data_IF_959905887162
#
_entry.id   IF_959905887162
#
_cell.length_a   1.000
_cell.length_b   1.000
_cell.length_c   1.000
_cell.angle_alpha   90.00
_cell.angle_beta   90.00
_cell.angle_gamma   90.00
#
_symmetry.space_group_name_H-M   'P 1'
#
loop_
_entity.id
_entity.type
_entity.pdbx_description
1 polymer ?
#
# COMPACT_ATOMS: atom_id res chain seq x y z
N UNK A 1 1.02 -32.97 0.06
CA UNK A 1 2.13 -31.53 0.21
C UNK A 1 2.13 -31.62 -1.69
N UNK A 2 1.83 -30.07 -2.01
CA UNK A 2 1.62 -29.68 -3.30
C UNK A 2 3.08 -29.07 -3.54
N UNK A 3 3.68 -29.68 -5.13
CA UNK A 3 4.20 -28.90 -5.41
C UNK A 3 4.92 -27.69 -5.46
N UNK A 4 6.34 -27.43 -5.81
CA UNK A 4 6.68 -25.99 -6.16
C UNK A 4 6.05 -25.44 -7.30
N UNK A 5 5.64 -26.39 -8.47
CA UNK A 5 4.97 -25.73 -9.71
C UNK A 5 3.18 -25.29 -9.64
N UNK A 6 2.63 -26.02 -8.40
CA UNK A 6 1.67 -25.32 -7.64
C UNK A 6 1.50 -24.73 -7.10
N UNK A 7 2.37 -24.66 -5.89
CA UNK A 7 2.49 -23.48 -4.98
C UNK A 7 2.54 -21.73 -6.18
N UNK A 8 3.40 -21.95 -7.26
CA UNK A 8 3.38 -20.83 -8.08
C UNK A 8 2.42 -20.25 -8.91
N UNK A 9 1.97 -21.51 -9.67
CA UNK A 9 0.51 -21.18 -10.36
C UNK A 9 -0.95 -20.81 -9.46
N UNK A 10 -1.03 -21.25 -8.02
CA UNK A 10 -2.05 -20.44 -7.46
C UNK A 10 -1.62 -19.23 -6.90
N UNK A 11 0.07 -18.53 -6.59
CA UNK A 11 0.40 -17.63 -6.86
C UNK A 11 -0.26 -16.29 -7.76
N UNK A 12 0.52 -17.11 -9.06
CA UNK A 12 0.22 -15.92 -9.49
C UNK A 12 -0.85 -15.99 -10.47
N UNK A 13 -2.06 -16.64 -10.23
CA UNK A 13 -3.40 -16.81 -10.09
C UNK A 13 -3.83 -15.64 -9.14
N UNK A 14 -3.65 -16.41 -7.77
CA UNK A 14 -4.13 -14.58 -6.97
C UNK A 14 -3.68 -13.18 -6.97
N UNK A 15 -2.59 -13.27 -8.00
CA UNK A 15 -2.20 -11.82 -7.96
C UNK A 15 -2.72 -11.45 -9.52
N UNK A 16 -2.86 -11.65 -9.90
CA UNK A 16 -3.42 -11.52 -11.70
C UNK A 16 -4.93 -11.38 -11.44
N UNK A 17 -5.45 -11.99 -10.54
CA UNK A 17 -6.98 -11.82 -10.50
C UNK A 17 -7.34 -10.54 -9.42
N UNK A 18 -6.96 -10.44 -8.04
CA UNK A 18 -6.15 -9.19 -7.75
C UNK A 18 -5.75 -8.23 -8.65
N UNK A 19 -5.31 -8.10 -9.39
CA UNK A 19 -4.95 -6.93 -10.24
C UNK A 19 -5.73 -6.75 -11.36
N UNK A 20 -6.78 -7.79 -11.65
CA UNK A 20 -7.83 -7.79 -12.53
C UNK A 20 -9.02 -6.95 -11.76
N UNK A 21 -9.24 -6.55 -10.53
CA UNK A 21 -10.33 -6.10 -9.60
C UNK A 21 -11.66 -7.49 -9.51
N UNK A 22 -10.72 -8.53 -9.48
CA UNK A 22 -11.88 -9.46 -8.90
C UNK A 22 -12.04 -9.69 -7.34
N UNK A 23 -13.26 -9.90 -6.74
CA UNK A 23 -13.66 -9.71 -5.64
C UNK A 23 -13.05 -10.95 -4.79
N UNK A 24 -12.30 -10.17 -3.69
CA UNK A 24 -11.15 -11.19 -3.12
C UNK A 24 -11.82 -12.30 -2.91
N UNK A 25 -13.78 -11.99 -2.10
CA UNK A 25 -14.03 -13.59 -1.93
C UNK A 25 -14.22 -14.77 -3.18
N UNK A 26 -14.06 -14.30 -4.24
CA UNK A 26 -14.34 -15.60 -5.62
C UNK A 26 -12.88 -15.49 -5.95
N UNK A 27 -11.81 -15.02 -5.58
CA UNK A 27 -10.16 -15.14 -5.65
C UNK A 27 -10.39 -16.43 -4.78
N UNK A 28 -10.33 -15.74 -3.42
CA UNK A 28 -10.56 -16.99 -2.39
C UNK A 28 -10.86 -18.43 -2.70
N UNK A 29 -12.44 -18.24 -2.88
CA UNK A 29 -13.16 -19.64 -3.09
C UNK A 29 -12.19 -20.36 -4.63
N UNK A 30 -11.85 -19.68 -5.27
CA UNK A 30 -11.65 -19.80 -6.99
C UNK A 30 -9.72 -20.70 -6.56
N UNK A 31 -9.12 -20.01 -5.22
CA UNK A 31 -7.91 -20.38 -4.91
C UNK A 31 -8.26 -21.61 -4.63
N UNK A 32 -8.62 -21.92 -3.15
CA UNK A 32 -9.33 -22.53 -2.68
C UNK A 32 -9.31 -24.06 -3.28
N UNK A 33 -10.40 -23.87 -4.36
CA UNK A 33 -11.09 -25.46 -5.06
C UNK A 33 -9.87 -25.49 -5.70
N UNK A 34 -8.43 -24.73 -6.69
CA UNK A 34 -8.07 -25.04 -7.26
C UNK A 34 -6.47 -25.55 -6.52
N UNK A 35 -6.84 -25.65 -5.10
CA UNK A 35 -5.71 -26.12 -4.20
C UNK A 35 -5.92 -27.63 -3.98
N UNK A 36 -7.64 -27.94 -3.66
CA UNK A 36 -7.58 -29.17 -3.98
C UNK A 36 -7.41 -30.00 -5.31
N UNK A 37 -7.84 -29.62 -6.44
CA UNK A 37 -7.76 -29.93 -7.34
C UNK A 37 -6.07 -30.34 -7.69
N UNK A 38 -5.49 -29.39 -7.29
CA UNK A 38 -3.98 -29.37 -7.65
C UNK A 38 -3.48 -30.71 -6.63
N UNK A 39 -3.93 -30.88 -5.30
CA UNK A 39 -3.73 -32.17 -4.30
C UNK A 39 -4.06 -33.42 -4.85
N UNK A 40 -5.17 -33.00 -5.71
CA UNK A 40 -5.65 -34.81 -6.05
C UNK A 40 -5.17 -34.64 -7.46
N UNK A 41 -4.81 -34.02 -8.12
CA UNK A 41 -4.73 -34.31 -9.69
C UNK A 41 -2.82 -34.45 -9.98
N UNK A 42 -1.74 -33.94 -8.16
CA UNK A 42 -0.57 -34.36 -8.06
C UNK A 42 -0.39 -35.66 -8.15
N UNK A 43 -1.63 -36.15 -7.13
CA UNK A 43 -1.27 -37.56 -6.19
C UNK A 43 -1.88 -38.54 -7.27
N UNK A 44 -2.73 -38.44 -8.47
CA UNK A 44 -2.53 -39.07 -9.30
C UNK A 44 -0.85 -39.12 -10.81
N UNK A 45 0.17 -38.43 -9.93
CA UNK A 45 0.81 -37.96 -11.27
C UNK A 45 0.64 -36.75 -12.48
N UNK A 46 -0.40 -36.28 -12.24
CA UNK A 46 -0.95 -35.17 -13.27
C UNK A 46 0.22 -33.78 -12.98
N UNK A 47 0.22 -33.12 -13.83
CA UNK A 47 1.09 -31.90 -13.95
C UNK A 47 0.25 -30.48 -13.86
N UNK A 48 0.36 -29.05 -13.43
CA UNK A 48 -0.49 -28.24 -13.35
C UNK A 48 -0.88 -28.25 -15.38
N UNK A 49 -0.20 -28.38 -16.36
CA UNK A 49 -0.90 -27.84 -17.37
C UNK A 49 -1.87 -29.22 -17.31
N UNK A 50 -1.43 -30.28 -17.21
CA UNK A 50 -2.74 -31.32 -17.48
C UNK A 50 -3.95 -30.76 -17.02
N UNK A 51 -4.17 -30.14 -15.55
CA UNK A 51 -5.27 -29.53 -14.68
C UNK A 51 -6.19 -28.57 -15.31
N UNK A 52 -4.94 -27.44 -15.33
CA UNK A 52 -5.33 -25.99 -15.91
C UNK A 52 -5.12 -26.05 -17.14
N UNK A 53 -4.38 -26.54 -18.13
CA UNK A 53 -4.02 -26.29 -19.45
C UNK A 53 -2.30 -25.64 -19.44
N UNK A 54 -1.93 -26.11 -20.66
CA UNK A 54 -0.45 -24.86 -21.22
C UNK A 54 -0.53 -23.49 -20.79
N UNK A 55 -1.47 -23.14 -20.86
CA UNK A 55 -1.62 -21.84 -20.79
C UNK A 55 -2.31 -20.95 -19.75
N UNK A 56 -1.60 -20.99 -18.29
CA UNK A 56 -2.09 -20.29 -17.02
C UNK A 56 -2.90 -18.90 -17.77
N UNK A 57 -2.00 -18.22 -18.10
CA UNK A 57 -2.72 -17.01 -18.64
C UNK A 57 -3.68 -16.74 -19.10
N UNK A 58 -4.07 -17.62 -20.14
CA UNK A 58 -5.43 -17.94 -21.28
C UNK A 58 -6.48 -18.01 -20.15
N UNK A 59 -6.04 -19.40 -18.96
CA UNK A 59 -7.37 -19.55 -18.38
C UNK A 59 -7.65 -18.72 -17.48
N UNK A 60 -6.98 -18.06 -17.44
CA UNK A 60 -7.07 -16.59 -15.61
C UNK A 60 -7.90 -15.71 -16.44
N UNK A 61 -7.48 -15.42 -18.15
CA UNK A 61 -8.26 -14.64 -18.88
C UNK A 61 -9.60 -14.97 -19.12
N UNK A 62 -9.97 -15.96 -19.36
CA UNK A 62 -10.90 -16.47 -19.46
C UNK A 62 -11.78 -16.48 -17.90
N UNK A 63 -11.48 -16.80 -16.68
CA UNK A 63 -11.85 -16.78 -15.44
C UNK A 63 -12.44 -15.52 -15.46
N UNK A 64 -11.57 -14.58 -15.63
CA UNK A 64 -11.83 -12.87 -15.52
C UNK A 64 -12.79 -12.09 -16.18
N UNK A 65 -13.45 -13.08 -16.96
CA UNK A 65 -14.59 -12.64 -18.07
C UNK A 65 -16.34 -13.25 -17.22
N UNK A 66 -15.75 -14.04 -15.85
CA UNK A 66 -17.17 -14.59 -15.80
C UNK A 66 -17.28 -14.69 -13.98
N UNK A 67 -16.16 -14.27 -13.67
CA UNK A 67 -16.14 -13.70 -11.96
C UNK A 67 -16.23 -12.14 -11.88
N UNK A 68 -16.63 -11.60 -10.48
CA UNK A 68 -17.13 -10.84 -10.27
C UNK A 68 -16.03 -10.30 -9.95
N UNK A 69 -16.57 -8.70 -10.15
CA UNK A 69 -15.68 -7.35 -10.33
C UNK A 69 -16.18 -6.79 -9.52
N UNK A 70 -15.32 -6.68 -7.70
CA UNK A 70 -15.44 -5.36 -7.43
C UNK A 70 -14.94 -4.47 -7.29
N UNK A 71 -15.27 -3.14 -8.37
CA UNK A 71 -14.53 -1.92 -8.68
C UNK A 71 -15.17 -0.99 -7.46
N UNK A 72 -16.67 -1.25 -6.83
CA UNK A 72 -16.64 -0.57 -5.98
C UNK A 72 -16.07 -0.40 -4.43
N UNK A 73 -15.56 -1.71 -4.12
CA UNK A 73 -14.95 -1.74 -2.79
C UNK A 73 -12.90 -1.32 -2.98
N UNK A 74 -12.67 -1.51 -4.33
CA UNK A 74 -11.55 -1.24 -4.55
C UNK A 74 -11.28 0.65 -5.04
N UNK A 75 -12.21 1.29 -5.39
CA UNK A 75 -12.46 2.71 -5.44
C UNK A 75 -11.99 3.18 -3.58
N UNK A 76 -13.08 2.84 -3.03
CA UNK A 76 -13.45 3.04 -1.63
C UNK A 76 -12.04 2.28 -1.19
N UNK A 77 -11.31 1.43 -1.21
CA UNK A 77 -9.78 1.67 -0.09
C UNK A 77 -8.50 2.40 -0.95
N UNK A 78 -8.68 2.71 -2.08
CA UNK A 78 -8.32 3.67 -3.08
C UNK A 78 -8.53 4.82 -2.43
N UNK A 79 -9.45 5.41 -2.39
CA UNK A 79 -10.29 6.67 -1.62
C UNK A 79 -9.57 6.82 -0.33
N UNK A 80 -9.74 5.50 0.63
CA UNK A 80 -9.08 5.38 2.26
C UNK A 80 -7.53 5.71 1.94
N UNK A 81 -6.89 4.76 1.40
CA UNK A 81 -5.47 5.39 1.19
C UNK A 81 -5.30 6.63 0.87
N UNK A 82 -5.38 7.52 -0.08
CA UNK A 82 -5.27 8.52 -0.61
C UNK A 82 -5.19 10.00 0.60
N UNK A 83 -7.06 9.47 1.22
CA UNK A 83 -6.88 10.31 2.84
C UNK A 83 -6.27 10.03 3.98
N UNK A 84 -5.52 8.80 4.23
CA UNK A 84 -4.57 8.70 5.16
C UNK A 84 -3.38 9.54 4.85
N UNK A 85 -2.50 8.90 3.78
CA UNK A 85 -1.47 9.81 3.19
C UNK A 85 -1.99 11.55 2.81
N UNK A 86 -2.80 12.05 2.53
CA UNK A 86 -2.92 13.00 2.92
C UNK A 86 -2.98 13.96 3.71
N UNK A 87 -3.73 12.90 5.13
CA UNK A 87 -3.85 13.40 6.21
C UNK A 87 -2.48 13.12 6.82
N UNK A 88 -1.87 12.44 6.64
CA UNK A 88 -0.57 12.30 7.52
C UNK A 88 0.30 13.16 7.18
N UNK A 89 0.87 13.72 5.50
CA UNK A 89 1.39 14.90 5.48
C UNK A 89 0.79 16.02 5.50
N UNK A 90 -0.65 16.21 5.69
CA UNK A 90 -0.83 17.80 5.90
C UNK A 90 -0.46 18.13 7.77
N UNK A 91 -0.89 16.82 8.49
CA UNK A 91 -0.32 17.05 10.24
C UNK A 91 0.69 17.23 10.34
N UNK A 92 1.72 16.25 9.91
CA UNK A 92 2.81 16.21 9.87
C UNK A 92 3.59 17.44 9.35
N UNK A 93 3.09 17.69 8.44
CA UNK A 93 3.62 18.89 7.67
C UNK A 93 3.69 20.76 9.44
N UNK A 94 2.61 20.22 9.36
CA UNK A 94 1.95 21.67 10.60
C UNK A 94 3.03 21.14 11.98
N UNK A 95 2.99 19.94 12.43
CA UNK A 95 3.56 19.61 13.74
C UNK A 95 4.89 19.74 13.49
N UNK A 96 5.54 19.28 12.65
CA UNK A 96 7.15 18.80 12.40
C UNK A 96 7.75 19.96 11.41
N UNK A 97 7.20 19.75 10.38
CA UNK A 97 8.29 20.47 9.59
C UNK A 97 8.28 21.83 9.76
N UNK A 98 6.77 22.60 9.32
CA UNK A 98 7.18 24.17 9.25
C UNK A 98 6.64 24.54 11.05
N UNK A 99 7.00 23.91 12.08
CA UNK A 99 7.10 24.45 13.67
C UNK A 99 5.81 25.37 13.46
N UNK A 100 4.41 24.46 13.16
CA UNK A 100 3.05 25.05 13.59
C UNK A 100 2.59 26.15 12.23
N UNK A 101 3.02 26.47 11.16
CA UNK A 101 2.66 27.46 9.77
C UNK A 101 2.01 26.68 8.59
N UNK A 102 1.17 26.03 8.32
CA UNK A 102 0.80 25.30 7.63
C UNK A 102 1.45 26.55 5.79
N UNK A 103 2.46 26.25 5.20
CA UNK A 103 3.04 26.91 4.07
C UNK A 103 3.07 26.04 3.29
N UNK A 104 2.22 26.04 1.99
CA UNK A 104 1.85 24.97 0.73
C UNK A 104 2.61 26.35 -0.42
N UNK A 105 3.39 25.47 -0.80
CA UNK A 105 3.87 25.84 -2.18
C UNK A 105 2.86 25.42 -3.67
N UNK A 106 2.88 25.92 -4.31
CA UNK A 106 2.31 25.64 -5.91
C UNK A 106 2.97 24.06 -6.39
N UNK A 107 4.72 23.88 -6.40
CA UNK A 107 5.68 22.92 -6.70
C UNK A 107 5.32 21.37 -5.36
N UNK A 108 5.20 22.21 -4.17
CA UNK A 108 5.09 20.82 -3.53
C UNK A 108 3.79 20.46 -3.88
N UNK A 109 2.49 21.41 -3.81
CA UNK A 109 0.93 20.66 -4.51
C UNK A 109 1.12 19.70 -5.79
N UNK A 110 1.33 20.19 -7.21
CA UNK A 110 1.58 19.34 -8.02
C UNK A 110 2.41 18.14 -7.86
N UNK A 111 3.83 18.39 -7.24
CA UNK A 111 4.61 17.22 -7.15
C UNK A 111 3.80 16.21 -6.07
N UNK A 112 4.18 16.40 -5.36
CA UNK A 112 2.97 15.22 -4.31
C UNK A 112 2.27 14.90 -4.78
N UNK A 113 1.04 15.41 -5.35
CA UNK A 113 0.06 14.86 -6.53
C UNK A 113 0.00 13.94 -7.17
N UNK A 114 1.68 14.28 -7.71
CA UNK A 114 2.16 13.50 -9.05
C UNK A 114 2.63 12.19 -8.11
N UNK A 115 3.52 12.29 -7.74
CA UNK A 115 3.78 11.41 -6.40
C UNK A 115 2.79 10.33 -6.01
N UNK A 116 2.11 11.04 -5.09
CA UNK A 116 0.60 10.14 -4.98
C UNK A 116 0.19 9.27 -5.79
N UNK A 117 -0.10 9.76 -7.04
CA UNK A 117 -1.06 9.07 -8.50
C UNK A 117 0.15 8.23 -8.57
N UNK A 118 1.56 8.03 -8.52
CA UNK A 118 2.82 6.95 -9.41
C UNK A 118 2.79 6.13 -8.39
N UNK A 119 2.81 6.47 -6.85
CA UNK A 119 2.66 5.34 -5.64
C UNK A 119 1.39 4.73 -5.48
N UNK A 120 0.18 5.00 -5.77
CA UNK A 120 -1.12 4.51 -5.93
C UNK A 120 -1.44 3.43 -7.21
N UNK A 121 -1.04 4.25 -8.13
CA UNK A 121 -1.53 3.49 -9.79
C UNK A 121 -0.44 2.42 -10.12
N UNK A 122 1.38 2.85 -10.14
CA UNK A 122 2.08 2.34 -10.42
C UNK A 122 1.86 0.37 -9.99
N UNK A 123 1.95 0.38 -8.83
CA UNK A 123 2.07 -1.30 -8.59
C UNK A 123 0.38 -1.76 -9.45
N UNK A 124 -0.40 -1.32 -9.07
CA UNK A 124 -1.67 -2.28 -9.66
C UNK A 124 -1.10 -2.16 -11.59
N UNK A 125 -0.67 -1.27 -12.03
CA UNK A 125 -0.17 -0.72 -13.26
C UNK A 125 0.55 -2.32 -13.88
N UNK A 126 1.39 -2.20 -13.25
CA UNK A 126 2.49 -3.35 -13.13
C UNK A 126 2.17 -4.97 -12.95
N UNK A 127 1.59 -4.80 -11.95
CA UNK A 127 1.13 -6.10 -11.48
C UNK A 127 0.44 -6.94 -12.99
N UNK A 128 -0.69 -6.18 -13.73
CA UNK A 128 -1.58 -6.45 -14.28
C UNK A 128 -1.09 -7.04 -16.25
N UNK A 129 0.67 -6.38 -15.92
CA UNK A 129 1.09 -6.51 -16.82
C UNK A 129 2.32 -7.67 -17.14
N UNK A 130 2.62 -7.84 -15.98
CA UNK A 130 3.93 -9.33 -15.16
C UNK A 130 3.60 -10.69 -14.48
N UNK A 131 2.08 -10.56 -13.87
CA UNK A 131 1.89 -11.67 -13.47
C UNK A 131 2.32 -13.15 -13.92
N UNK A 132 2.25 -13.23 -14.97
CA UNK A 132 2.53 -14.57 -16.11
C UNK A 132 4.15 -14.70 -16.50
N UNK A 133 4.68 -13.58 -16.53
CA UNK A 133 5.96 -13.54 -17.53
C UNK A 133 7.79 -13.21 -16.38
N UNK A 134 7.63 -12.80 -15.64
CA UNK A 134 8.50 -13.05 -14.66
C UNK A 134 8.10 -13.79 -13.09
N UNK A 135 9.41 -14.32 -12.79
CA UNK A 135 9.12 -14.91 -11.46
C UNK A 135 8.51 -13.91 -10.52
N UNK A 136 8.00 -14.71 -9.53
CA UNK A 136 7.31 -13.96 -8.32
C UNK A 136 7.99 -12.60 -7.69
N UNK A 137 9.70 -13.24 -6.85
CA UNK A 137 10.68 -12.45 -6.63
C UNK A 137 11.32 -11.60 -7.83
N UNK A 138 11.16 -11.32 -8.68
CA UNK A 138 11.92 -10.17 -9.58
C UNK A 138 10.33 -9.29 -9.41
N UNK A 139 8.72 -9.32 -9.73
CA UNK A 139 7.91 -8.67 -9.74
C UNK A 139 7.74 -8.01 -8.48
N UNK A 140 7.99 -8.70 -7.42
CA UNK A 140 7.92 -8.01 -5.80
C UNK A 140 8.86 -6.99 -5.98
N UNK A 141 10.20 -7.39 -5.95
CA UNK A 141 11.45 -6.45 -5.73
C UNK A 141 10.84 -5.46 -6.83
N UNK A 142 10.71 -5.29 -7.94
CA UNK A 142 10.37 -4.55 -8.77
C UNK A 142 8.89 -3.76 -8.17
N UNK A 143 7.96 -4.23 -7.72
CA UNK A 143 6.57 -3.32 -7.02
C UNK A 143 7.21 -3.20 -6.06
N UNK A 144 8.07 -3.19 -5.27
CA UNK A 144 8.71 -2.85 -3.60
C UNK A 144 9.58 -1.47 -4.24
N UNK A 145 10.47 -1.29 -5.29
CA UNK A 145 11.27 -0.24 -5.95
C UNK A 145 10.42 0.86 -6.31
N UNK A 146 9.50 0.59 -7.15
CA UNK A 146 8.22 1.63 -7.65
C UNK A 146 7.08 1.73 -6.36
N UNK A 147 6.99 1.50 -5.17
CA UNK A 147 6.05 1.65 -4.23
C UNK A 147 7.07 2.85 -3.22
N UNK A 148 8.59 2.23 -2.89
CA UNK A 148 9.11 2.90 -2.20
C UNK A 148 10.55 3.68 -2.54
N UNK A 149 11.47 3.42 -3.22
CA UNK A 149 12.29 4.15 -4.10
C UNK A 149 12.01 5.26 -4.90
N UNK A 150 10.96 5.35 -5.81
CA UNK A 150 10.72 5.97 -7.05
C UNK A 150 9.91 7.13 -6.23
N UNK A 151 8.73 6.90 -5.10
CA UNK A 151 8.38 8.15 -4.42
C UNK A 151 9.15 8.80 -3.65
N UNK A 152 10.50 8.18 -3.15
CA UNK A 152 11.21 8.74 -1.97
C UNK A 152 11.97 10.23 -3.13
N UNK A 153 13.11 9.69 -3.94
CA UNK A 153 13.16 10.12 -5.21
C UNK A 153 13.34 10.91 -5.94
N UNK A 154 11.17 10.91 -6.01
CA UNK A 154 10.24 12.18 -6.10
C UNK A 154 10.19 13.06 -4.86
N UNK A 155 10.11 13.24 -4.09
CA UNK A 155 9.82 13.57 -2.85
C UNK A 155 11.44 14.43 -2.36
N UNK A 156 12.40 13.72 -3.04
CA UNK A 156 13.59 14.54 -2.59
C UNK A 156 13.65 15.72 -3.83
N UNK A 157 13.60 15.45 -4.67
CA UNK A 157 13.30 15.88 -6.57
C UNK A 157 12.68 17.26 -5.67
N UNK A 158 11.00 17.14 -5.63
CA UNK A 158 10.24 18.32 -5.33
C UNK A 158 10.64 19.22 -4.07
N UNK A 159 11.56 18.83 -2.72
CA UNK A 159 11.94 19.59 -1.95
C UNK A 159 13.27 20.43 -2.39
N UNK A 160 14.13 19.59 -3.18
CA UNK A 160 15.05 20.53 -3.53
C UNK A 160 14.89 21.34 -4.68
N UNK A 161 12.99 21.38 -5.59
CA UNK A 161 12.95 22.06 -6.26
C UNK A 161 12.45 23.56 -6.05
N UNK A 162 11.36 23.04 -4.92
CA UNK A 162 10.68 24.25 -4.33
C UNK A 162 11.86 25.14 -3.30
N UNK A 163 12.76 24.77 -2.64
CA UNK A 163 13.96 25.49 -2.00
C UNK A 163 14.30 26.08 -3.31
N UNK A 164 14.68 26.04 -4.26
CA UNK A 164 15.21 26.71 -6.03
C UNK A 164 14.42 27.61 -6.20
N UNK A 165 12.85 27.04 -6.15
CA UNK A 165 11.76 28.16 -6.74
C UNK A 165 10.82 28.52 -5.69
N UNK A 166 11.19 29.34 -4.43
CA UNK A 166 10.18 29.53 -3.43
C UNK A 166 8.83 29.81 -4.16
N UNK A 167 7.82 29.26 -4.68
CA UNK A 167 6.48 29.50 -4.99
C UNK A 167 5.48 29.59 -3.85
N UNK A 168 5.30 30.23 -2.60
CA UNK A 168 4.59 30.53 -1.93
C UNK A 168 3.56 31.08 -2.14
N UNK A 169 2.40 29.76 -2.30
CA UNK A 169 0.84 30.25 -2.89
C UNK A 169 -0.23 30.39 -1.52
N UNK A 170 0.28 30.09 -0.24
CA UNK A 170 -1.27 29.99 0.61
C UNK A 170 0.41 29.97 2.35
N UNK A 171 -0.20 30.61 2.81
CA UNK A 171 0.57 30.78 4.74
C UNK A 171 -0.58 30.93 5.52
N UNK A 172 -1.30 30.04 6.69
CA UNK A 172 -1.89 29.78 7.59
C UNK A 172 -1.09 30.53 8.73
N UNK A 173 -1.88 30.99 9.64
CA UNK A 173 -1.82 31.40 11.04
C UNK A 173 -1.64 30.52 11.83
N UNK A 174 -1.01 30.44 12.82
CA UNK A 174 -0.55 29.12 13.43
C UNK A 174 -1.50 28.97 13.74
N UNK A 175 -2.44 29.07 14.67
CA UNK A 175 -4.25 28.97 15.31
C UNK A 175 -5.00 28.27 14.50
N UNK A 176 -4.64 28.78 12.91
CA UNK A 176 -5.87 27.90 11.56
C UNK A 176 -5.05 26.50 11.37
N UNK A 177 -3.75 26.72 11.29
CA UNK A 177 -3.27 25.45 11.29
C UNK A 177 -3.38 24.75 12.13
N UNK A 178 -3.09 24.86 13.65
CA UNK A 178 -3.37 23.74 14.06
C UNK A 178 -4.79 23.62 14.63
N UNK A 179 -6.00 24.04 14.54
CA UNK A 179 -7.41 23.76 14.06
C UNK A 179 -7.41 22.86 13.16
N UNK A 180 -6.86 23.07 11.75
CA UNK A 180 -6.98 22.31 10.58
C UNK A 180 -6.43 21.21 10.95
N UNK A 181 -5.31 20.86 11.29
CA UNK A 181 -4.41 19.61 11.60
C UNK A 181 -5.65 18.86 12.85
N UNK A 182 -5.87 19.37 13.75
CA UNK A 182 -7.00 18.56 14.57
C UNK A 182 -8.36 17.95 14.23
N UNK A 183 -8.64 18.96 13.22
CA UNK A 183 -10.21 18.68 12.55
C UNK A 183 -9.56 17.12 11.37
N UNK A 184 -8.67 17.31 10.59
CA UNK A 184 -8.16 16.58 9.69
C UNK A 184 -8.05 14.93 10.41
N UNK A 185 -7.43 15.27 12.00
CA UNK A 185 -6.78 14.18 12.22
C UNK A 185 -8.47 13.25 13.14
N UNK A 186 -9.06 14.30 13.47
CA UNK A 186 -10.69 13.73 14.45
C UNK A 186 -11.36 13.14 13.48
N UNK A 187 -11.27 13.96 11.82
CA UNK A 187 -12.10 12.97 10.62
C UNK A 187 -11.35 11.96 10.41
N UNK A 188 -10.03 12.00 10.16
CA UNK A 188 -9.59 10.68 9.90
C UNK A 188 -9.60 9.53 10.41
N UNK A 189 -9.45 9.91 11.96
CA UNK A 189 -9.93 8.70 12.81
C UNK A 189 -11.00 8.37 12.87
N UNK A 190 -11.82 9.02 13.03
CA UNK A 190 -13.65 8.65 12.54
C UNK A 190 -13.88 7.85 11.50
N UNK A 191 -13.42 8.07 9.99
CA UNK A 191 -13.64 7.75 9.31
C UNK A 191 -12.74 6.03 9.26
N UNK A 192 -11.98 5.85 9.61
CA UNK A 192 -11.02 4.54 9.42
C UNK A 192 -11.95 3.49 10.81
N UNK A 193 -12.19 4.09 11.88
CA UNK A 193 -12.93 3.40 12.75
C UNK A 193 -14.19 2.99 12.13
N UNK A 194 -15.28 3.80 11.24
CA UNK A 194 -16.21 3.14 10.87
C UNK A 194 -16.20 2.23 9.78
N UNK A 195 -14.87 2.64 8.98
CA UNK A 195 -15.25 1.77 8.00
C UNK A 195 -13.84 0.32 8.08
N UNK A 196 -12.66 0.51 8.85
CA UNK A 196 -11.50 -0.75 8.27
C UNK A 196 -11.27 -0.85 10.13
N UNK A 197 -12.32 -0.13 10.98
CA UNK A 197 -11.83 -0.21 12.54
C UNK A 197 -10.68 0.29 13.28
N UNK A 198 -10.33 0.75 14.14
CA UNK A 198 -9.60 1.09 15.18
C UNK A 198 -7.90 0.69 14.79
N UNK A 199 -7.70 -0.51 14.23
CA UNK A 199 -6.35 -1.07 14.27
C UNK A 199 -5.49 0.14 12.97
N UNK A 200 -6.34 0.81 12.16
CA UNK A 200 -5.95 1.17 11.00
C UNK A 200 -5.56 2.67 11.25
N UNK A 201 -5.89 2.54 12.56
CA UNK A 201 -5.54 4.54 12.73
C UNK A 201 -3.92 4.26 13.53
N UNK A 202 -3.32 3.24 13.72
CA UNK A 202 -2.09 3.18 13.95
C UNK A 202 -0.87 3.00 13.07
N UNK A 203 -1.74 3.27 11.75
CA UNK A 203 -1.11 3.44 10.86
C UNK A 203 -0.63 5.24 10.69
N UNK A 204 -2.00 5.81 10.82
CA UNK A 204 -1.53 7.26 10.95
C UNK A 204 -0.73 7.63 12.87
N UNK A 205 -1.12 6.86 13.60
CA UNK A 205 -0.54 7.30 14.83
C UNK A 205 0.96 7.31 15.15
N UNK A 206 1.00 6.00 15.04
CA UNK A 206 2.54 5.52 15.22
C UNK A 206 2.90 6.47 14.42
N UNK A 207 3.46 6.47 12.95
CA UNK A 207 4.67 7.41 12.20
C UNK A 207 4.57 8.78 12.70
N UNK A 208 3.40 9.59 12.63
CA UNK A 208 3.51 10.88 13.58
C UNK A 208 4.07 10.85 15.21
N UNK A 209 4.03 9.94 15.86
CA UNK A 209 4.27 9.52 17.14
C UNK A 209 5.89 9.74 17.12
N UNK A 210 6.68 8.80 15.72
CA UNK A 210 8.08 8.81 15.92
C UNK A 210 8.26 10.05 15.44
N UNK A 211 7.84 10.49 14.44
CA UNK A 211 8.06 11.98 14.14
C UNK A 211 7.82 12.91 15.12
N UNK A 212 7.03 12.97 16.10
CA UNK A 212 7.16 14.02 16.94
C UNK A 212 7.97 13.73 18.03
N UNK A 213 8.71 12.50 18.80
CA UNK A 213 9.86 11.69 19.26
C UNK A 213 10.96 12.30 19.16
N UNK A 214 11.35 12.04 17.72
CA UNK A 214 12.23 12.53 17.15
C UNK A 214 12.60 13.82 16.74
N UNK A 215 11.61 14.84 16.58
CA UNK A 215 11.70 16.39 16.57
C UNK A 215 12.36 16.88 17.93
N UNK A 216 12.38 16.47 18.69
CA UNK A 216 13.07 16.84 20.28
C UNK A 216 14.85 16.11 20.20
N UNK A 217 14.86 15.14 19.55
CA UNK A 217 16.14 14.78 19.50
C UNK A 217 16.88 14.98 18.28
N UNK A 218 16.48 15.12 17.19
CA UNK A 218 16.82 15.66 16.13
C UNK A 218 17.88 17.02 15.96
N UNK A 219 19.37 16.48 16.20
CA UNK A 219 20.35 17.49 15.76
C UNK A 219 20.78 17.49 14.52
N UNK A 220 21.37 18.49 13.91
CA UNK A 220 21.79 18.34 12.33
C UNK A 220 22.87 17.05 12.28
N UNK A 221 22.78 15.99 13.23
CA UNK A 221 23.60 14.72 12.77
C UNK A 221 23.29 14.07 11.73
N UNK A 222 23.43 13.15 10.96
CA UNK A 222 23.07 12.32 9.85
C UNK A 222 22.82 10.94 10.48
N UNK A 223 23.23 10.29 11.85
CA UNK A 223 22.82 9.71 12.68
C UNK A 223 21.37 9.47 13.01
N UNK A 224 20.91 10.40 13.84
CA UNK A 224 19.45 10.71 14.21
C UNK A 224 18.55 10.62 13.41
N UNK A 225 18.91 11.20 11.61
CA UNK A 225 18.20 11.38 10.98
C UNK A 225 17.41 10.09 10.01
N UNK A 226 19.29 9.10 10.17
CA UNK A 226 19.27 7.99 9.79
C UNK A 226 17.96 6.73 10.27
N UNK A 227 18.31 7.19 12.08
CA UNK A 227 17.80 6.21 12.71
C UNK A 227 16.24 6.42 12.84
N UNK A 228 15.73 7.84 12.56
CA UNK A 228 14.11 8.04 12.40
C UNK A 228 13.78 7.47 11.00
N UNK A 229 14.53 7.53 9.93
CA UNK A 229 14.20 6.93 9.12
C UNK A 229 13.70 5.07 9.53
N UNK A 230 14.72 4.96 9.83
CA UNK A 230 14.65 3.30 9.94
C UNK A 230 13.60 2.68 11.20
N UNK A 231 13.21 3.78 12.00
CA UNK A 231 12.07 3.47 12.62
C UNK A 231 10.47 4.07 11.84
N UNK A 232 10.33 4.46 11.19
CA UNK A 232 9.24 4.84 10.42
C UNK A 232 9.02 3.96 9.99
N UNK A 233 10.05 3.16 8.55
CA UNK A 233 9.59 2.12 8.37
C UNK A 233 9.39 0.77 8.14
N UNK A 234 10.18 0.58 9.40
CA UNK A 234 10.42 -0.74 10.54
C UNK A 234 9.50 -0.83 11.36
N UNK A 235 8.14 0.36 11.32
CA UNK A 235 6.79 0.27 12.07
C UNK A 235 5.78 0.51 11.56
N UNK A 236 5.82 0.81 10.10
CA UNK A 236 5.14 0.53 9.35
C UNK A 236 5.23 -1.00 8.93
N UNK A 237 6.42 -1.86 8.81
CA UNK A 237 6.43 -3.23 7.95
C UNK A 237 6.08 -3.81 9.57
N UNK A 238 6.50 -4.01 10.93
CA UNK A 238 5.79 -4.29 11.88
C UNK A 238 4.33 -4.44 12.00
N UNK A 239 3.27 -3.20 11.24
CA UNK A 239 2.17 -2.96 11.47
C UNK A 239 1.73 -4.31 10.66
N UNK A 240 1.92 -3.92 9.22
CA UNK A 240 1.47 -4.05 8.07
C UNK A 240 1.74 -6.52 8.57
N UNK A 241 2.85 -6.72 9.34
CA UNK A 241 2.90 -8.00 9.71
C UNK A 241 1.93 -8.47 10.75
N UNK A 242 1.66 -7.60 11.63
CA UNK A 242 0.77 -7.90 12.63
C UNK A 242 -0.69 -8.11 12.14
N UNK A 243 -1.12 -6.90 11.06
CA UNK A 243 -2.40 -6.92 10.27
C UNK A 243 -2.44 -8.59 9.56
N UNK A 244 -1.56 -8.99 8.80
CA UNK A 244 -1.39 -10.42 7.94
C UNK A 244 -1.53 -11.38 9.12
N UNK A 245 -1.15 -11.36 10.49
CA UNK A 245 -1.23 -12.51 11.35
C UNK A 245 -2.87 -12.08 11.95
N UNK A 246 -3.15 -11.47 12.67
CA UNK A 246 -4.62 -11.10 12.66
C UNK A 246 -5.61 -11.73 11.12
N UNK A 247 -5.38 -11.20 10.45
CA UNK A 247 -6.14 -11.85 9.62
C UNK A 247 -6.26 -13.37 9.34
N UNK A 248 -4.37 -14.10 9.36
CA UNK A 248 -5.10 -15.51 9.50
C UNK A 248 -5.57 -16.17 10.52
N UNK A 249 -5.42 -15.35 11.92
CA UNK A 249 -6.03 -15.90 13.08
C UNK A 249 -7.20 -15.98 13.14
N UNK A 250 -8.06 -15.15 12.43
CA UNK A 250 -9.25 -15.18 12.57
C UNK A 250 -9.84 -16.61 11.42
N UNK A 251 -9.35 -16.64 10.57
CA UNK A 251 -9.52 -17.64 9.71
C UNK A 251 -9.69 -19.25 10.29
N UNK A 252 -8.54 -19.30 11.30
CA UNK A 252 -8.47 -21.01 11.91
C UNK A 252 -9.93 -20.83 12.84
N UNK A 253 -10.57 -19.66 13.28
CA UNK A 253 -11.43 -19.83 14.45
C UNK A 253 -13.19 -19.85 13.43
N UNK A 254 -13.10 -19.78 12.49
CA UNK A 254 -14.48 -20.26 11.52
C UNK A 254 -14.55 -21.41 10.92
N UNK A 255 -13.59 -22.23 11.14
CA UNK A 255 -13.31 -23.62 10.90
C UNK A 255 -13.61 -24.31 12.07
#
# INVERSE_FOLDING_TARGET
MLSNEARKFLLDMRLFLTAKGVKESDVHNFLEDAELHLIEGESDGKSVADIFGSSPKEYANELVKVMEKDRQETWKQIGYTVMNIVAFWIIASILVVNNGILQLSLIQCIGYSFTLMLAVIGPNFLLRKKTFVTGFTKTWFSMWSLVMIAPMFLLGAITILDVIYPTKMVTFTQVQSYMLAGGIFIITVAINIYFEGWFKNLYLIIPLSIMLVFQTFTSEDLMPMLFQIICLYGSLFILIFVEIMMKANRRETVE
#
